data_IF_666497553001
#
_entry.id   IF_666497553001
#
_cell.length_a   1.000
_cell.length_b   1.000
_cell.length_c   1.000
_cell.angle_alpha   90.00
_cell.angle_beta   90.00
_cell.angle_gamma   90.00
#
_symmetry.space_group_name_H-M   'P 1'
#
loop_
_entity.id
_entity.type
_entity.pdbx_description
1 polymer ?
#
# COMPACT_ATOMS: atom_id res chain seq x y z
N UNK A 1 -8.63 -30.24 82.09
CA UNK A 1 -7.77 -31.60 80.98
C UNK A 1 -8.69 -32.12 80.22
N UNK A 2 -10.14 -32.68 80.41
CA UNK A 2 -10.62 -33.20 79.69
C UNK A 2 -10.91 -32.94 78.35
N UNK A 3 -11.01 -31.40 78.28
CA UNK A 3 -10.93 -30.48 77.12
C UNK A 3 -9.62 -30.61 76.05
N UNK A 4 -8.63 -30.48 76.39
CA UNK A 4 -7.64 -30.87 75.94
C UNK A 4 -6.96 -31.77 75.18
N UNK A 5 -7.51 -33.17 75.76
CA UNK A 5 -7.47 -34.20 74.84
C UNK A 5 -8.47 -34.22 73.73
N UNK A 6 -10.09 -33.73 73.90
CA UNK A 6 -10.90 -33.42 72.71
C UNK A 6 -10.19 -32.54 71.70
N UNK A 7 -9.56 -31.63 71.78
CA UNK A 7 -9.12 -30.48 70.75
C UNK A 7 -8.04 -31.42 70.17
N UNK A 8 -7.13 -32.10 70.73
CA UNK A 8 -5.66 -32.50 70.39
C UNK A 8 -6.56 -34.08 69.57
N UNK A 9 -7.36 -34.64 69.79
CA UNK A 9 -7.91 -36.00 69.05
C UNK A 9 -8.66 -35.12 67.83
N UNK A 10 -9.26 -34.06 68.07
CA UNK A 10 -9.98 -33.34 66.82
C UNK A 10 -8.53 -33.21 65.58
N UNK A 11 -7.78 -32.24 66.00
CA UNK A 11 -6.49 -32.02 65.45
C UNK A 11 -5.83 -33.26 64.39
N UNK A 12 -5.04 -34.57 65.65
CA UNK A 12 -4.88 -35.28 65.18
C UNK A 12 -5.82 -36.18 63.83
N UNK A 13 -7.17 -36.59 63.79
CA UNK A 13 -7.79 -36.36 63.11
C UNK A 13 -8.27 -35.64 61.94
N UNK A 14 -8.22 -34.33 61.79
CA UNK A 14 -8.16 -33.79 60.88
C UNK A 14 -6.87 -33.78 59.76
N UNK A 15 -6.11 -33.69 60.65
CA UNK A 15 -4.52 -34.43 59.91
C UNK A 15 -4.72 -35.00 58.87
N UNK A 16 -4.58 -36.29 59.68
CA UNK A 16 -4.66 -37.74 58.94
C UNK A 16 -5.77 -37.95 58.13
N UNK A 17 -6.68 -37.01 57.77
CA UNK A 17 -7.38 -36.77 56.78
C UNK A 17 -6.72 -35.86 55.68
N UNK A 18 -5.85 -35.28 56.15
CA UNK A 18 -5.67 -34.05 55.29
C UNK A 18 -4.54 -34.37 54.58
N UNK A 19 -3.73 -35.14 55.39
CA UNK A 19 -2.47 -36.12 54.70
C UNK A 19 -2.70 -37.15 53.87
N UNK A 20 -3.57 -37.47 53.95
CA UNK A 20 -4.57 -38.58 53.05
C UNK A 20 -4.92 -37.92 51.62
N UNK A 21 -5.80 -36.88 52.10
CA UNK A 21 -6.38 -35.81 50.20
C UNK A 21 -5.28 -35.41 50.02
N UNK A 22 -3.83 -34.76 50.80
CA UNK A 22 -2.34 -34.65 49.84
C UNK A 22 -2.01 -36.31 48.81
N UNK A 23 -1.99 -36.87 49.71
CA UNK A 23 -1.47 -38.31 48.75
C UNK A 23 -2.53 -38.85 48.11
N UNK A 24 -3.83 -38.86 48.03
CA UNK A 24 -4.63 -38.87 46.89
C UNK A 24 -4.44 -38.25 45.63
N UNK A 25 -3.93 -36.37 45.92
CA UNK A 25 -3.85 -35.69 45.04
C UNK A 25 -2.38 -35.75 43.99
N UNK A 26 -1.60 -35.96 45.16
CA UNK A 26 -0.25 -36.16 44.41
C UNK A 26 -0.31 -37.19 43.22
N UNK A 27 -0.99 -38.33 44.02
CA UNK A 27 -0.93 -39.35 42.76
C UNK A 27 -2.09 -39.67 41.87
N UNK A 28 -3.09 -38.68 41.90
CA UNK A 28 -3.77 -37.98 40.63
C UNK A 28 -3.01 -37.61 39.51
N UNK A 29 -1.88 -36.62 40.54
CA UNK A 29 -1.14 -35.30 39.58
C UNK A 29 -0.50 -36.19 38.29
N UNK A 30 0.12 -37.47 39.19
CA UNK A 30 1.22 -38.25 39.00
C UNK A 30 0.92 -39.47 37.20
N UNK A 31 -0.45 -39.30 37.15
CA UNK A 31 -1.15 -40.15 36.04
C UNK A 31 -1.93 -39.53 35.52
N UNK A 32 -1.47 -40.17 33.44
CA UNK A 32 -2.05 -39.17 32.65
C UNK A 32 -3.33 -39.39 32.02
N UNK A 33 -3.40 -40.32 32.75
CA UNK A 33 -5.38 -40.67 32.21
C UNK A 33 -6.68 -40.53 33.10
N UNK A 34 -7.22 -39.24 32.39
CA UNK A 34 -8.38 -38.74 33.08
C UNK A 34 -9.16 -39.94 33.41
N UNK A 35 -9.78 -40.09 34.91
CA UNK A 35 -10.86 -40.89 35.55
C UNK A 35 -11.67 -40.00 35.95
N UNK A 36 -13.12 -40.46 35.64
CA UNK A 36 -13.76 -39.65 36.73
C UNK A 36 -14.42 -39.61 38.02
N UNK A 37 -13.70 -40.16 38.95
CA UNK A 37 -13.04 -40.27 40.48
C UNK A 37 -12.11 -39.29 40.63
N UNK A 38 -12.05 -38.40 39.65
CA UNK A 38 -10.71 -37.39 40.08
C UNK A 38 -10.85 -36.34 40.82
N UNK A 39 -10.48 -35.41 41.97
CA UNK A 39 -11.39 -33.91 42.58
C UNK A 39 -10.94 -33.13 41.36
N UNK A 40 -12.42 -32.47 41.61
CA UNK A 40 -12.45 -31.15 40.73
C UNK A 40 -11.66 -30.04 40.08
N UNK A 41 -10.47 -30.12 41.41
CA UNK A 41 -9.50 -29.23 41.02
C UNK A 41 -8.34 -29.65 40.35
N UNK A 42 -7.77 -31.25 39.90
CA UNK A 42 -7.28 -31.90 39.22
C UNK A 42 -7.66 -31.38 37.73
N UNK A 43 -8.62 -31.55 37.48
CA UNK A 43 -9.45 -31.67 36.02
C UNK A 43 -9.74 -29.71 35.68
N UNK A 44 -9.93 -29.47 36.54
CA UNK A 44 -9.72 -27.54 36.79
C UNK A 44 -8.22 -27.20 36.12
N UNK A 45 -7.37 -27.94 36.84
CA UNK A 45 -5.54 -27.17 36.21
C UNK A 45 -6.04 -28.12 34.83
N UNK A 46 -5.74 -28.74 34.67
CA UNK A 46 -5.61 -29.70 33.41
C UNK A 46 -6.43 -28.74 32.07
N UNK A 47 -7.33 -28.52 32.12
CA UNK A 47 -8.32 -27.66 31.50
C UNK A 47 -7.47 -26.01 31.56
N UNK A 48 -6.79 -25.83 32.71
CA UNK A 48 -6.31 -24.41 32.84
C UNK A 48 -5.11 -24.50 31.73
N UNK A 49 -4.39 -25.66 31.94
CA UNK A 49 -3.28 -25.65 31.53
C UNK A 49 -3.09 -25.57 29.70
N UNK A 50 -4.38 -26.38 29.56
CA UNK A 50 -4.51 -27.05 28.04
C UNK A 50 -5.08 -25.42 27.59
N UNK A 51 -5.81 -24.71 28.20
CA UNK A 51 -5.98 -23.40 27.79
C UNK A 51 -5.02 -22.12 27.86
N UNK A 52 -4.28 -22.63 28.47
CA UNK A 52 -2.69 -21.73 28.51
C UNK A 52 -1.64 -21.75 27.31
N UNK A 53 -1.93 -23.17 26.60
CA UNK A 53 -1.11 -23.57 25.99
C UNK A 53 -1.47 -23.88 24.58
N UNK A 54 -2.93 -23.41 24.51
CA UNK A 54 -3.79 -22.94 23.11
C UNK A 54 -3.53 -21.48 23.00
N UNK A 55 -3.69 -21.03 24.22
CA UNK A 55 -3.33 -19.35 24.19
C UNK A 55 -1.97 -18.64 23.33
N UNK A 56 -0.79 -19.50 23.84
CA UNK A 56 -0.10 -19.38 23.64
C UNK A 56 0.41 -19.94 22.22
N UNK A 57 -0.22 -20.68 21.87
CA UNK A 57 -0.36 -21.49 20.56
C UNK A 57 -0.90 -20.23 19.46
N UNK A 58 -2.08 -19.74 19.67
CA UNK A 58 -2.97 -18.28 19.15
C UNK A 58 -1.85 -16.93 18.99
N UNK A 59 -1.06 -16.61 20.39
CA UNK A 59 -0.47 -16.04 20.40
C UNK A 59 0.44 -16.16 19.51
N UNK A 60 1.51 -17.15 19.30
CA UNK A 60 2.50 -17.46 18.19
C UNK A 60 2.37 -17.26 17.03
N UNK A 61 1.07 -17.68 16.60
CA UNK A 61 0.22 -17.39 15.24
C UNK A 61 0.01 -16.24 15.33
N UNK A 62 -0.57 -15.44 15.88
CA UNK A 62 -0.92 -13.75 16.07
C UNK A 62 0.66 -13.22 16.24
N UNK A 63 1.86 -13.09 16.88
CA UNK A 63 3.13 -12.85 16.76
C UNK A 63 3.61 -13.21 15.22
N UNK A 64 3.50 -14.08 14.58
CA UNK A 64 3.79 -14.26 13.24
C UNK A 64 3.16 -14.24 12.39
N UNK A 65 1.73 -13.46 12.68
CA UNK A 65 1.31 -12.14 11.76
C UNK A 65 1.29 -10.57 11.95
N UNK A 66 2.19 -10.43 13.15
CA UNK A 66 2.55 -9.40 13.98
C UNK A 66 3.31 -8.80 12.75
N UNK A 67 2.84 -7.40 12.58
CA UNK A 67 4.01 -6.61 11.16
C UNK A 67 3.48 -7.24 9.58
N UNK A 68 2.98 -8.04 9.18
CA UNK A 68 2.40 -8.92 8.03
C UNK A 68 1.16 -7.85 7.86
N UNK A 69 1.30 -6.67 6.48
CA UNK A 69 -0.09 -6.53 5.97
C UNK A 69 -0.60 -7.33 5.10
N UNK A 70 -1.82 -7.35 4.69
CA UNK A 70 -2.53 -8.09 3.61
C UNK A 70 -3.74 -6.93 3.30
N UNK A 71 -2.88 -6.50 1.94
CA UNK A 71 -4.63 -5.82 1.56
C UNK A 71 -5.20 -6.06 0.00
N UNK A 72 -6.26 -6.33 -0.22
CA UNK A 72 -6.82 -7.16 -1.37
C UNK A 72 -8.37 -5.88 -2.20
N UNK A 73 -8.15 -6.00 -3.25
CA UNK A 73 -9.58 -5.45 -3.70
C UNK A 73 -9.73 -5.91 -5.18
N UNK A 74 -10.80 -5.58 -5.80
CA UNK A 74 -11.64 -6.20 -6.47
C UNK A 74 -12.38 -5.01 -7.36
N UNK A 75 -12.32 -4.78 -8.42
CA UNK A 75 -12.81 -3.62 -9.00
C UNK A 75 -13.50 -4.17 -10.48
N UNK A 76 -14.91 -3.80 -10.80
CA UNK A 76 -14.96 -4.19 -11.79
C UNK A 76 -16.08 -2.91 -12.50
N UNK A 77 -16.00 -2.85 -14.01
CA UNK A 77 -16.36 -1.30 -14.49
C UNK A 77 -17.18 -2.47 -15.67
N UNK A 78 -18.47 -1.49 -15.74
CA UNK A 78 -19.36 -1.75 -17.31
C UNK A 78 -19.57 -0.76 -17.97
N UNK A 79 -19.31 -0.09 -19.34
CA UNK A 79 -19.01 1.31 -20.13
C UNK A 79 -19.82 0.20 -21.39
N UNK A 80 -20.26 1.36 -22.14
CA UNK A 80 -21.25 1.98 -23.05
C UNK A 80 -21.02 2.79 -23.72
N UNK A 81 -20.49 3.05 -24.77
CA UNK A 81 -19.79 4.25 -26.33
C UNK A 81 -21.19 4.18 -26.97
N UNK A 82 -21.64 4.93 -27.77
CA UNK A 82 -21.66 4.95 -28.81
C UNK A 82 -21.02 4.92 -30.13
N UNK A 83 -21.81 4.90 -31.25
CA UNK A 83 -20.75 4.71 -32.58
C UNK A 83 -20.14 5.72 -32.93
N UNK A 84 -20.48 7.03 -33.11
CA UNK A 84 -19.81 7.70 -33.04
C UNK A 84 -18.43 8.41 -32.12
N UNK A 85 -17.73 7.61 -31.59
CA UNK A 85 -16.69 7.43 -30.49
C UNK A 85 -16.14 6.44 -30.24
N UNK A 86 -16.64 5.40 -30.43
CA UNK A 86 -15.99 4.27 -30.43
C UNK A 86 -14.94 3.85 -31.92
N UNK A 87 -13.62 3.40 -31.61
CA UNK A 87 -12.49 3.01 -32.96
C UNK A 87 -13.32 2.46 -33.97
N UNK A 88 -13.80 1.47 -33.82
CA UNK A 88 -14.75 0.23 -34.66
C UNK A 88 -16.01 1.31 -34.97
N UNK A 89 -16.04 2.20 -34.84
CA UNK A 89 -17.56 3.13 -35.71
C UNK A 89 -19.23 2.30 -35.24
N UNK A 90 -18.88 1.48 -34.36
CA UNK A 90 -20.09 0.66 -33.63
C UNK A 90 -20.70 0.51 -32.48
N UNK A 91 -21.96 0.62 -32.08
CA UNK A 91 -22.05 0.96 -30.65
C UNK A 91 -21.47 -0.26 -29.60
N UNK A 92 -21.13 -0.12 -28.71
CA UNK A 92 -20.05 -1.37 -27.85
C UNK A 92 -20.53 -0.78 -26.78
N UNK A 93 -20.61 -2.30 -26.00
CA UNK A 93 -20.76 -1.84 -24.76
C UNK A 93 -19.69 -3.11 -23.97
N UNK A 94 -18.80 -3.20 -22.92
CA UNK A 94 -17.55 -3.75 -22.59
C UNK A 94 -18.16 -3.76 -20.68
N UNK A 95 -17.57 -4.79 -20.36
CA UNK A 95 -16.93 -5.08 -19.07
C UNK A 95 -15.53 -5.49 -18.74
N UNK A 96 -15.00 -5.32 -18.11
CA UNK A 96 -13.61 -5.56 -17.12
C UNK A 96 -13.75 -5.79 -15.80
N UNK A 97 -12.94 -6.84 -15.28
CA UNK A 97 -12.41 -6.46 -13.79
C UNK A 97 -10.97 -6.41 -13.04
N UNK A 98 -10.54 -6.11 -12.39
CA UNK A 98 -9.20 -6.07 -11.93
C UNK A 98 -9.06 -6.31 -10.47
N UNK A 99 -8.19 -7.01 -10.39
CA UNK A 99 -7.90 -7.31 -8.61
C UNK A 99 -6.41 -7.13 -8.71
N UNK A 100 -6.62 -6.41 -7.59
CA UNK A 100 -4.98 -6.02 -6.90
C UNK A 100 -4.71 -6.58 -5.61
N UNK A 101 -3.64 -7.28 -5.05
CA UNK A 101 -3.41 -8.22 -3.54
C UNK A 101 -2.19 -7.54 -3.33
N UNK A 102 -1.92 -6.98 -2.43
CA UNK A 102 -0.88 -6.53 -1.76
C UNK A 102 -0.52 -6.75 -0.70
N UNK A 103 1.09 -7.51 -0.02
CA UNK A 103 1.61 -7.75 1.12
C UNK A 103 2.57 -6.88 1.56
N UNK A 104 2.75 -6.19 2.20
CA UNK A 104 3.66 -5.96 3.19
C UNK A 104 4.31 -6.75 4.25
N UNK A 105 6.00 -6.84 4.46
CA UNK A 105 6.31 -7.93 5.06
C UNK A 105 7.39 -6.87 5.76
N UNK A 106 7.21 -7.22 7.10
CA UNK A 106 8.92 -6.77 7.89
C UNK A 106 10.04 -7.40 7.19
N UNK A 107 11.12 -6.53 6.82
CA UNK A 107 12.35 -7.04 6.23
C UNK A 107 13.85 -6.94 7.11
N UNK A 108 13.00 -6.85 8.40
CA UNK A 108 14.96 -6.93 9.11
C UNK A 108 15.14 -5.95 9.92
N UNK A 109 15.82 -5.37 10.60
CA UNK A 109 16.32 -4.24 11.43
C UNK A 109 17.74 -4.06 11.02
N UNK A 110 18.17 -3.43 11.18
CA UNK A 110 20.07 -2.98 10.29
C UNK A 110 20.43 -1.42 11.78
N UNK A 111 20.36 -1.82 13.26
CA UNK A 111 20.89 -0.76 13.88
C UNK A 111 19.35 -0.42 14.50
N UNK A 112 19.04 1.03 13.99
CA UNK A 112 17.62 1.74 14.60
C UNK A 112 17.18 1.70 12.96
N UNK A 113 17.82 1.49 11.88
CA UNK A 113 16.81 1.15 10.65
C UNK A 113 15.96 0.13 10.62
N UNK A 114 14.67 0.22 9.84
CA UNK A 114 13.74 -0.78 10.19
C UNK A 114 13.51 -1.16 8.13
N UNK A 115 13.49 -2.41 8.24
CA UNK A 115 13.42 -2.77 7.34
C UNK A 115 11.81 -3.24 6.58
N UNK A 116 11.08 -2.59 5.12
CA UNK A 116 9.81 -3.21 4.81
C UNK A 116 10.08 -4.13 3.29
N UNK A 117 9.44 -5.15 3.54
CA UNK A 117 9.26 -5.95 1.47
C UNK A 117 7.87 -5.93 1.40
N UNK A 118 7.39 -5.08 0.34
CA UNK A 118 6.36 -5.04 -0.65
C UNK A 118 5.98 -5.44 -1.60
N UNK A 119 5.22 -6.68 -1.76
CA UNK A 119 4.75 -7.20 -3.03
C UNK A 119 3.29 -6.82 -3.53
N UNK A 120 3.13 -6.10 -4.56
CA UNK A 120 1.71 -6.14 -5.10
C UNK A 120 1.80 -7.28 -6.60
N UNK A 121 0.58 -7.57 -6.44
CA UNK A 121 0.02 -8.89 -7.76
C UNK A 121 -1.04 -8.23 -7.82
N UNK A 122 -1.58 -8.25 -9.58
CA UNK A 122 -2.76 -7.68 -9.66
C UNK A 122 -2.69 -8.64 -11.01
N UNK A 123 -4.45 -9.25 -11.31
CA UNK A 123 -5.24 -9.89 -12.03
C UNK A 123 -5.98 -9.53 -12.32
N UNK A 124 -6.67 -9.93 -14.00
CA UNK A 124 -8.05 -9.11 -14.12
C UNK A 124 -8.62 -9.50 -15.61
N UNK A 125 -9.27 -9.43 -16.29
CA UNK A 125 -9.84 -10.08 -17.82
C UNK A 125 -10.53 -8.55 -18.15
N UNK A 126 -10.67 -8.65 -19.44
CA UNK A 126 -11.46 -7.11 -20.24
C UNK A 126 -10.25 -6.10 -20.74
N UNK A 127 -10.64 -6.07 -22.14
CA UNK A 127 -9.38 -4.86 -22.62
C UNK A 127 -9.88 -3.59 -22.77
N UNK A 128 -11.40 -3.58 -21.77
CA UNK A 128 -12.17 -2.26 -22.06
C UNK A 128 -12.59 -1.86 -23.33
N UNK A 129 -12.55 -0.54 -23.57
CA UNK A 129 -13.61 -0.01 -24.71
C UNK A 129 -12.44 1.06 -25.55
N UNK A 130 -12.19 0.33 -26.89
CA UNK A 130 -11.10 1.26 -27.51
C UNK A 130 -12.39 2.71 -27.96
N UNK A 131 -11.86 3.76 -27.88
CA UNK A 131 -12.41 4.77 -28.01
C UNK A 131 -11.59 5.61 -29.04
N UNK A 132 -12.18 6.06 -29.99
CA UNK A 132 -11.48 7.18 -31.46
C UNK A 132 -10.02 7.57 -30.34
N UNK A 133 -8.88 7.63 -31.06
CA UNK A 133 -7.91 8.29 -30.57
C UNK A 133 -8.13 9.61 -30.30
N UNK A 134 -8.33 9.63 -28.64
CA UNK A 134 -8.60 10.91 -28.40
C UNK A 134 -6.65 11.51 -27.78
N UNK A 135 -6.59 12.96 -27.65
CA UNK A 135 -5.42 13.30 -27.79
C UNK A 135 -4.40 12.55 -26.05
N UNK A 136 -5.44 12.51 -25.30
CA UNK A 136 -4.04 12.27 -23.74
C UNK A 136 -5.05 11.16 -23.15
N UNK A 137 -5.41 10.33 -23.11
CA UNK A 137 -6.17 9.24 -22.07
C UNK A 137 -7.46 7.80 -22.68
N UNK A 138 -6.56 7.13 -21.74
CA UNK A 138 -7.85 5.43 -21.60
C UNK A 138 -8.91 6.39 -21.16
N UNK A 139 -10.34 6.08 -21.26
CA UNK A 139 -11.50 5.94 -20.93
C UNK A 139 -11.58 5.16 -19.57
N UNK A 140 -10.81 3.92 -19.48
CA UNK A 140 -11.02 3.74 -18.65
C UNK A 140 -9.62 2.78 -18.24
N UNK A 141 -9.34 3.00 -17.39
CA UNK A 141 -7.55 2.69 -16.37
C UNK A 141 -7.57 1.39 -15.79
N UNK A 142 -8.91 0.81 -15.41
CA UNK A 142 -8.73 -0.44 -14.94
C UNK A 142 -9.00 -1.51 -15.64
N UNK A 143 -9.30 -1.47 -17.11
CA UNK A 143 -9.08 -2.32 -18.14
C UNK A 143 -7.96 -3.03 -17.75
N UNK A 144 -7.61 -4.38 -17.67
CA UNK A 144 -6.42 -4.97 -17.31
C UNK A 144 -6.34 -6.28 -18.11
N UNK A 145 -5.97 -6.39 -19.14
CA UNK A 145 -5.64 -8.09 -19.93
C UNK A 145 -4.82 -7.93 -21.17
N UNK A 146 -3.85 -9.24 -21.42
CA UNK A 146 -2.88 -9.10 -22.55
C UNK A 146 -3.84 -9.84 -23.97
N UNK A 147 -3.77 -8.89 -25.09
CA UNK A 147 -4.42 -9.63 -26.60
C UNK A 147 -3.55 -10.38 -26.97
N UNK A 148 -2.49 -11.38 -26.12
CA UNK A 148 -1.70 -12.71 -26.83
C UNK A 148 -2.47 -13.69 -25.47
N UNK A 149 -3.01 -13.32 -24.36
CA UNK A 149 -4.09 -14.75 -23.91
C UNK A 149 -5.31 -14.29 -24.36
N UNK A 150 -5.46 -16.22 -24.72
CA UNK A 150 -6.90 -16.14 -24.85
C UNK A 150 -7.84 -15.53 -23.93
N UNK A 151 -9.16 -14.82 -24.58
CA UNK A 151 -9.90 -14.24 -23.79
C UNK A 151 -10.57 -14.85 -22.77
N UNK A 152 -10.67 -16.27 -22.87
CA UNK A 152 -11.17 -16.67 -21.34
C UNK A 152 -10.55 -17.37 -20.58
N UNK A 153 -9.00 -16.90 -20.62
CA UNK A 153 -8.57 -16.69 -19.49
C UNK A 153 -8.20 -15.49 -18.58
N UNK A 154 -8.21 -15.57 -17.43
CA UNK A 154 -7.29 -14.61 -16.66
C UNK A 154 -6.21 -14.37 -16.66
N UNK A 155 -5.44 -12.73 -16.73
CA UNK A 155 -4.13 -12.41 -16.68
C UNK A 155 -3.66 -12.03 -15.46
N UNK A 156 -2.29 -12.13 -15.17
CA UNK A 156 -1.89 -11.61 -13.81
C UNK A 156 -0.56 -11.82 -14.23
N UNK A 157 0.09 -10.61 -13.15
CA UNK A 157 1.33 -10.52 -12.94
C UNK A 157 1.99 -9.67 -11.88
N UNK A 158 3.19 -9.67 -11.53
CA UNK A 158 3.97 -9.16 -10.19
C UNK A 158 4.18 -7.72 -10.92
N UNK A 159 3.12 -6.86 -10.03
CA UNK A 159 3.02 -5.41 -10.64
C UNK A 159 4.12 -4.56 -9.99
N UNK A 160 4.08 -4.62 -8.68
CA UNK A 160 5.22 -4.09 -7.72
C UNK A 160 6.37 -5.41 -6.94
N UNK A 161 7.25 -5.05 -6.32
CA UNK A 161 8.07 -5.67 -6.03
C UNK A 161 9.27 -4.87 -5.29
N UNK A 162 9.34 -4.58 -3.95
CA UNK A 162 10.68 -3.55 -3.21
C UNK A 162 10.99 -3.72 -2.17
N UNK A 163 12.10 -3.24 -1.54
CA UNK A 163 12.66 -3.19 -0.16
C UNK A 163 12.63 -1.64 0.00
N UNK A 164 12.24 -1.46 1.36
CA UNK A 164 12.26 -0.06 1.77
C UNK A 164 12.90 -0.05 3.14
N UNK A 165 14.14 0.86 3.56
CA UNK A 165 14.42 0.75 4.70
C UNK A 165 14.12 2.48 5.31
N UNK A 166 13.30 2.01 6.20
CA UNK A 166 13.46 3.25 7.06
C UNK A 166 14.57 4.01 8.56
N UNK A 167 14.96 4.65 8.09
CA UNK A 167 16.28 5.47 8.95
C UNK A 167 15.63 6.49 9.74
N UNK A 168 15.86 5.92 11.40
CA UNK A 168 15.04 7.16 11.97
C UNK A 168 16.44 7.81 12.36
N UNK A 169 16.22 9.57 11.79
CA UNK A 169 17.27 10.62 12.17
C UNK A 169 17.07 11.44 13.62
N UNK A 170 17.41 10.66 14.95
CA UNK A 170 17.56 11.28 15.76
C UNK A 170 18.45 12.37 15.98
N UNK A 171 18.19 13.08 16.64
CA UNK A 171 19.30 14.24 17.05
C UNK A 171 19.79 13.67 18.80
N UNK A 172 18.96 13.28 19.44
CA UNK A 172 18.95 12.97 20.63
C UNK A 172 19.11 11.49 21.37
N UNK A 173 19.43 10.72 19.63
CA UNK A 173 19.53 9.23 20.30
C UNK A 173 18.72 7.80 20.49
N UNK A 174 17.58 8.44 20.51
CA UNK A 174 16.34 7.68 21.08
C UNK A 174 15.22 7.50 19.80
N UNK A 175 15.29 6.39 19.14
CA UNK A 175 14.23 6.26 18.00
C UNK A 175 12.70 6.76 18.05
N UNK A 176 12.23 6.27 19.47
CA UNK A 176 11.01 6.68 19.47
C UNK A 176 10.92 8.58 19.69
N UNK A 177 11.65 9.23 19.43
CA UNK A 177 11.32 10.72 19.58
C UNK A 177 11.93 11.57 17.90
N UNK A 178 12.15 10.54 16.98
CA UNK A 178 13.04 10.71 15.44
C UNK A 178 11.40 11.58 14.95
N UNK A 179 11.87 12.57 14.05
CA UNK A 179 10.70 13.49 13.52
C UNK A 179 11.30 13.63 12.23
N UNK A 180 12.49 13.52 11.89
CA UNK A 180 12.49 13.11 10.49
C UNK A 180 13.47 11.70 10.08
N UNK A 181 13.33 11.67 8.72
CA UNK A 181 13.19 9.88 8.46
C UNK A 181 14.17 9.95 6.78
N UNK A 182 15.21 9.03 6.74
CA UNK A 182 15.67 8.94 5.55
C UNK A 182 14.87 7.61 4.81
N UNK A 183 14.49 7.60 3.88
CA UNK A 183 13.75 6.20 3.14
C UNK A 183 14.78 5.68 2.10
N UNK A 184 14.95 5.01 1.64
CA UNK A 184 15.65 3.96 0.96
C UNK A 184 14.79 2.97 0.50
N UNK A 185 14.40 3.19 -0.65
CA UNK A 185 13.30 2.36 -1.68
C UNK A 185 14.11 1.54 -2.77
N UNK A 186 14.11 0.41 -2.70
CA UNK A 186 14.98 -0.24 -4.34
C UNK A 186 13.75 -1.29 -4.89
N UNK A 187 13.74 -1.51 -5.91
CA UNK A 187 12.78 -3.03 -6.69
C UNK A 187 12.29 -2.24 -7.93
N UNK A 188 11.02 -3.22 -8.13
CA UNK A 188 10.43 -2.64 -9.36
C UNK A 188 9.17 -1.67 -8.60
N UNK A 189 8.93 -0.86 -9.07
CA UNK A 189 8.36 0.66 -8.79
C UNK A 189 7.14 0.88 -9.46
N UNK A 190 6.33 1.19 -8.75
CA UNK A 190 5.30 2.17 -9.43
C UNK A 190 5.87 3.71 -9.13
N UNK A 191 6.37 4.39 -9.81
CA UNK A 191 6.62 5.89 -9.84
C UNK A 191 5.78 7.02 -8.88
N UNK A 192 4.52 6.80 -9.27
CA UNK A 192 3.19 7.89 -8.71
C UNK A 192 2.81 7.15 -7.76
N UNK A 193 3.17 5.65 -7.25
CA UNK A 193 2.77 5.94 -6.05
C UNK A 193 3.89 6.60 -4.49
N UNK A 194 4.95 6.94 -5.07
CA UNK A 194 6.12 7.98 -4.49
C UNK A 194 5.72 9.44 -4.96
N UNK A 195 5.62 9.96 -5.81
CA UNK A 195 5.54 10.90 -7.32
C UNK A 195 4.63 11.50 -7.54
N UNK A 196 4.02 12.96 -7.54
CA UNK A 196 2.88 13.09 -8.28
C UNK A 196 1.58 12.87 -7.65
N UNK A 197 1.67 12.38 -6.30
CA UNK A 197 0.70 11.68 -5.71
C UNK A 197 -0.79 13.17 -5.52
N UNK A 198 -1.80 12.28 -5.21
CA UNK A 198 -2.89 13.29 -5.05
C UNK A 198 -4.14 13.00 -4.07
N UNK A 199 -4.51 13.77 -3.05
CA UNK A 199 -5.53 12.74 -1.79
C UNK A 199 -6.80 12.69 -2.44
N UNK A 200 -7.10 13.25 -3.56
CA UNK A 200 -8.55 13.74 -4.32
C UNK A 200 -8.83 12.78 -5.50
N UNK A 201 -7.68 12.63 -6.61
CA UNK A 201 -7.33 11.73 -7.91
C UNK A 201 -6.67 11.11 -8.02
N UNK A 202 -5.73 10.44 -7.30
CA UNK A 202 -4.63 9.49 -7.48
C UNK A 202 -5.08 7.97 -7.02
N UNK A 203 -6.25 7.78 -7.52
CA UNK A 203 -6.71 6.07 -7.68
C UNK A 203 -7.54 6.10 -8.66
N UNK A 204 -7.62 5.22 -9.87
CA UNK A 204 -8.24 4.78 -11.38
C UNK A 204 -9.35 4.00 -10.61
N UNK A 205 -9.28 3.09 -9.48
CA UNK A 205 -10.40 2.08 -9.15
C UNK A 205 -11.44 2.81 -8.07
N UNK A 206 -10.79 3.89 -7.42
CA UNK A 206 -12.15 4.69 -6.04
C UNK A 206 -12.71 6.05 -6.20
N UNK A 207 -11.33 6.69 -7.76
CA UNK A 207 -11.35 8.30 -7.74
C UNK A 207 -12.31 8.28 -9.22
N UNK A 208 -11.05 8.33 -9.81
CA UNK A 208 -11.23 8.98 -11.00
C UNK A 208 -11.04 7.41 -12.56
N UNK A 209 -11.86 6.94 -12.95
CA UNK A 209 -11.38 5.92 -13.81
C UNK A 209 -10.62 6.28 -15.26
N UNK A 210 -10.71 7.65 -15.27
CA UNK A 210 -10.39 8.32 -16.73
C UNK A 210 -8.89 8.74 -16.33
N UNK A 211 -7.39 8.80 -16.94
CA UNK A 211 -6.17 8.17 -16.20
C UNK A 211 -5.66 10.07 -16.19
N UNK A 212 -6.18 10.77 -16.93
CA UNK A 212 -5.71 12.02 -17.00
C UNK A 212 -5.83 13.32 -15.45
N UNK A 213 -6.98 12.38 -14.96
CA UNK A 213 -7.29 12.94 -13.97
C UNK A 213 -6.66 12.34 -12.70
N UNK A 214 -5.77 11.15 -12.77
CA UNK A 214 -5.16 10.14 -12.05
C UNK A 214 -3.89 10.38 -11.60
N UNK A 215 -2.69 10.58 -12.77
CA UNK A 215 -1.66 11.13 -12.49
C UNK A 215 -1.34 12.35 -13.90
N UNK A 216 -0.18 12.87 -13.63
CA UNK A 216 0.07 13.96 -14.84
C UNK A 216 0.33 13.05 -16.07
N UNK A 217 -0.41 14.46 -16.98
CA UNK A 217 -1.36 13.84 -18.52
C UNK A 217 0.26 13.22 -18.85
N UNK A 218 1.79 14.57 -18.88
CA UNK A 218 2.64 14.57 -19.51
C UNK A 218 3.50 13.06 -19.40
N UNK A 219 3.56 12.66 -18.17
CA UNK A 219 4.39 11.87 -17.46
C UNK A 219 3.63 10.21 -17.95
N UNK A 220 2.18 9.75 -17.29
CA UNK A 220 1.88 9.01 -17.11
C UNK A 220 1.18 8.47 -18.54
N UNK A 221 -0.03 9.46 -19.21
CA UNK A 221 -0.83 8.83 -20.31
C UNK A 221 -0.54 9.32 -21.30
N UNK A 222 0.98 10.39 -21.31
CA UNK A 222 1.59 10.70 -22.69
C UNK A 222 2.96 9.65 -22.78
N UNK A 223 3.53 9.05 -21.52
CA UNK A 223 3.89 8.27 -21.75
C UNK A 223 5.47 8.72 -21.21
N UNK A 224 5.87 9.67 -21.27
CA UNK A 224 7.40 10.36 -20.34
C UNK A 224 7.59 9.41 -19.80
N UNK A 225 7.46 8.78 -18.53
CA UNK A 225 7.91 8.01 -18.01
C UNK A 225 8.95 6.79 -18.54
N UNK A 226 8.18 6.45 -19.92
CA UNK A 226 8.84 5.12 -20.12
C UNK A 226 9.01 4.31 -19.58
N UNK A 227 8.06 3.80 -18.77
CA UNK A 227 7.81 2.45 -17.72
C UNK A 227 7.72 1.45 -18.55
N UNK A 228 7.15 -0.05 -18.06
CA UNK A 228 6.55 -1.08 -18.68
C UNK A 228 5.25 -1.29 -19.28
N UNK A 229 4.96 -2.15 -19.80
CA UNK A 229 3.53 -2.07 -20.54
C UNK A 229 2.50 -1.76 -19.44
N UNK A 230 2.72 -2.17 -17.99
CA UNK A 230 1.67 -1.91 -17.08
C UNK A 230 2.20 -0.56 -16.27
N UNK A 231 2.86 0.39 -16.67
CA UNK A 231 3.26 1.16 -15.47
C UNK A 231 4.37 1.48 -14.81
N UNK A 232 5.06 -0.10 -14.76
CA UNK A 232 6.11 -0.66 -13.72
C UNK A 232 7.68 -0.38 -14.17
N UNK A 233 8.62 0.17 -13.30
CA UNK A 233 10.08 0.16 -13.83
C UNK A 233 11.07 -0.66 -12.66
N UNK A 234 12.30 -1.10 -12.73
CA UNK A 234 13.00 -0.94 -11.81
C UNK A 234 13.70 0.85 -11.75
N UNK A 235 13.90 0.27 -10.11
CA UNK A 235 14.16 1.92 -9.34
C UNK A 235 14.64 1.82 -8.23
N UNK A 236 15.16 3.13 -7.93
CA UNK A 236 15.66 3.80 -6.54
C UNK A 236 15.28 5.04 -6.33
N UNK A 237 14.39 4.99 -4.63
CA UNK A 237 14.30 6.28 -4.43
C UNK A 237 14.96 6.10 -3.28
N UNK A 238 15.43 7.78 -3.23
CA UNK A 238 15.62 7.95 -1.70
C UNK A 238 14.55 9.25 -1.03
N UNK A 239 14.28 8.88 -0.24
CA UNK A 239 13.23 10.00 0.36
C UNK A 239 13.60 10.63 2.38
N UNK A 240 13.64 11.89 1.98
CA UNK A 240 14.08 12.28 3.14
C UNK A 240 12.80 13.25 3.84
N UNK A 241 12.30 12.77 4.98
CA UNK A 241 10.62 13.64 5.66
C UNK A 241 10.61 14.18 6.62
N UNK A 242 10.57 15.17 6.90
CA UNK A 242 10.51 16.33 8.15
C UNK A 242 9.20 16.62 8.50
N UNK A 243 8.65 16.03 9.83
CA UNK A 243 7.58 16.02 10.53
C UNK A 243 7.88 16.82 11.98
N UNK A 244 8.65 17.77 12.59
CA UNK A 244 9.20 18.24 13.40
C UNK A 244 8.06 19.35 13.64
N UNK A 245 8.11 19.78 12.84
CA UNK A 245 6.43 20.61 13.27
C UNK A 245 5.19 20.15 12.26
N UNK A 246 3.64 19.62 13.75
CA UNK A 246 3.17 19.21 13.08
C UNK A 246 1.76 20.11 12.21
N UNK A 247 1.81 19.89 10.86
CA UNK A 247 0.64 20.68 9.85
C UNK A 247 2.02 21.41 9.23
N UNK A 248 3.13 20.95 8.90
CA UNK A 248 4.23 21.99 8.35
C UNK A 248 4.81 20.60 8.17
N UNK A 249 4.46 19.81 8.22
CA UNK A 249 5.49 18.52 7.20
C UNK A 249 5.67 18.96 5.88
N UNK A 250 7.11 18.01 5.44
CA UNK A 250 7.45 18.65 4.38
C UNK A 250 8.60 16.91 3.89
N UNK A 251 8.41 16.99 2.82
CA UNK A 251 9.50 16.34 1.90
C UNK A 251 10.30 16.32 0.67
N UNK A 252 11.41 15.64 0.79
CA UNK A 252 12.47 15.66 -0.23
C UNK A 252 12.54 14.59 -0.80
N UNK A 253 12.29 13.98 -2.15
CA UNK A 253 12.08 12.53 -2.90
C UNK A 253 12.81 12.33 -4.17
N UNK A 254 13.64 11.91 -4.10
CA UNK A 254 14.65 11.94 -5.64
C UNK A 254 14.75 9.92 -6.13
N UNK A 255 13.95 9.52 -7.50
CA UNK A 255 13.96 9.00 -7.72
C UNK A 255 14.84 8.45 -8.90
N UNK A 256 14.94 7.73 -9.38
CA UNK A 256 16.38 6.65 -10.57
C UNK A 256 15.42 5.64 -11.08
N UNK A 257 15.02 5.62 -12.00
CA UNK A 257 14.12 4.18 -12.38
C UNK A 257 14.31 4.08 -14.11
N UNK A 258 14.70 2.58 -14.40
CA UNK A 258 14.80 2.21 -15.91
C UNK A 258 13.70 2.78 -16.66
N UNK A 259 13.78 3.50 -17.92
CA UNK A 259 13.23 3.85 -18.91
C UNK A 259 13.62 2.94 -19.85
N UNK A 260 12.00 2.54 -20.89
CA UNK A 260 12.26 2.01 -22.06
C UNK A 260 12.23 0.94 -22.08
N UNK A 261 13.61 0.06 -22.56
CA UNK A 261 14.19 -1.22 -22.56
C UNK A 261 14.81 -1.38 -21.18
N UNK A 262 14.86 -1.02 -20.08
CA UNK A 262 15.41 -0.66 -19.12
C UNK A 262 14.66 -0.78 -17.85
N UNK A 263 12.90 -0.20 -18.42
CA UNK A 263 12.41 -0.72 -17.62
C UNK A 263 11.49 -2.61 -17.19
N UNK A 264 11.37 -2.54 -18.71
CA UNK A 264 11.41 -3.98 -18.74
C UNK A 264 12.24 -5.06 -18.82
N UNK A 265 13.23 -4.76 -18.24
CA UNK A 265 14.39 -5.82 -18.47
C UNK A 265 14.79 -6.13 -19.47
N UNK A 266 14.47 -5.47 -20.63
CA UNK A 266 15.24 -6.70 -22.17
C UNK A 266 16.31 -5.62 -22.52
N UNK A 267 16.55 -4.41 -22.11
CA UNK A 267 17.88 -3.78 -22.88
C UNK A 267 18.77 -3.09 -21.53
N UNK A 268 19.30 -1.80 -21.87
CA UNK A 268 20.19 -0.98 -21.30
C UNK A 268 19.34 -0.28 -20.27
N UNK A 269 19.97 -0.06 -19.11
CA UNK A 269 19.63 0.84 -17.99
C UNK A 269 19.77 2.09 -18.67
N UNK A 270 21.04 2.47 -19.88
CA UNK A 270 21.38 3.94 -20.26
C UNK A 270 19.98 4.96 -20.12
N UNK A 271 20.45 6.28 -20.04
CA UNK A 271 19.02 6.73 -20.38
C UNK A 271 17.91 6.80 -19.26
N UNK A 272 17.90 7.07 -17.91
CA UNK A 272 17.47 6.39 -16.78
C UNK A 272 15.89 7.81 -16.72
N UNK A 273 14.77 7.36 -16.52
CA UNK A 273 14.12 8.29 -15.85
C UNK A 273 14.50 9.05 -14.78
N UNK A 274 14.38 10.24 -14.09
CA UNK A 274 14.95 10.79 -13.09
C UNK A 274 13.60 11.80 -12.95
N UNK A 275 13.57 11.44 -11.38
CA UNK A 275 12.30 12.69 -11.02
C UNK A 275 13.12 13.05 -9.49
N UNK A 276 12.82 14.15 -9.41
CA UNK A 276 13.00 15.08 -8.07
C UNK A 276 11.95 15.96 -7.49
N UNK A 277 11.49 15.74 -6.48
CA UNK A 277 10.28 16.10 -5.56
C UNK A 277 10.33 16.84 -4.33
N UNK A 278 9.87 17.77 -4.52
CA UNK A 278 9.56 18.63 -2.90
C UNK A 278 8.16 18.36 -2.67
N UNK A 279 7.75 18.24 -1.14
CA UNK A 279 6.55 18.32 -0.90
C UNK A 279 6.28 18.79 0.35
N UNK A 280 5.09 19.25 0.81
CA UNK A 280 4.81 19.92 2.06
C UNK A 280 2.98 19.64 2.15
N UNK A 281 2.79 19.07 3.58
CA UNK A 281 1.87 19.07 3.72
C UNK A 281 1.32 20.86 4.70
N UNK A 282 0.51 21.42 4.07
CA UNK A 282 -0.04 22.48 5.31
C UNK A 282 -1.51 22.71 5.51
N UNK A 283 -1.63 23.33 6.66
CA UNK A 283 -3.36 23.94 6.75
C UNK A 283 -3.95 25.00 6.90
N UNK A 284 -4.51 24.96 5.97
CA UNK A 284 -5.67 26.53 6.11
C UNK A 284 -6.48 26.63 6.82
N UNK A 285 -6.95 27.33 7.53
CA UNK A 285 -7.99 27.39 8.39
C UNK A 285 -8.52 25.81 9.13
N UNK A 286 -7.21 25.40 9.57
CA UNK A 286 -7.30 23.51 10.14
C UNK A 286 -7.49 22.71 9.44
N UNK A 287 -7.75 22.91 8.28
CA UNK A 287 -8.35 21.85 6.78
C UNK A 287 -6.63 20.90 6.21
N UNK A 288 -6.18 19.96 6.24
CA UNK A 288 -5.38 19.85 5.37
C UNK A 288 -5.25 19.83 3.55
N UNK A 289 -4.28 20.18 3.24
CA UNK A 289 -3.79 20.45 2.17
C UNK A 289 -2.45 19.67 1.94
N UNK A 290 -2.39 19.53 0.50
CA UNK A 290 -0.85 18.63 0.12
C UNK A 290 -0.43 19.08 -0.93
N UNK A 291 1.04 20.14 -0.84
CA UNK A 291 1.50 21.07 -2.00
C UNK A 291 3.01 20.17 -2.50
N UNK A 292 2.93 19.88 -4.03
CA UNK A 292 4.21 18.81 -4.52
C UNK A 292 3.92 19.80 -6.00
N UNK A 293 5.53 19.98 -5.70
CA UNK A 293 6.45 20.63 -6.89
C UNK A 293 7.78 19.06 -7.24
N UNK A 294 8.01 19.28 -8.34
CA UNK A 294 8.57 18.15 -9.08
C UNK A 294 9.19 18.58 -10.11
N UNK A 295 10.34 17.89 -10.27
CA UNK A 295 10.73 17.98 -12.13
C UNK A 295 11.17 16.77 -12.24
N UNK A 296 11.61 16.43 -13.80
CA UNK A 296 11.61 15.48 -14.30
C UNK A 296 13.05 15.66 -15.22
N UNK A 297 13.39 14.49 -15.82
CA UNK A 297 14.00 13.99 -16.98
C UNK A 297 13.98 12.40 -17.50
N UNK A 298 13.76 12.19 -18.53
CA UNK A 298 13.67 11.21 -19.66
C UNK A 298 14.98 11.41 -20.32
N UNK A 299 15.76 10.38 -19.97
CA UNK A 299 17.32 9.81 -21.08
C UNK A 299 16.09 9.37 -22.22
N UNK A 300 14.68 8.35 -22.50
CA UNK A 300 14.48 7.90 -23.28
C UNK A 300 12.99 8.56 -23.72
N UNK A 301 12.66 9.39 -23.58
CA UNK A 301 10.83 10.13 -23.92
C UNK A 301 10.99 9.90 -25.51
N UNK A 302 9.56 9.21 -25.50
CA UNK A 302 9.31 8.98 -26.85
C UNK A 302 8.66 10.18 -27.50
N UNK A 303 9.29 10.73 -28.59
CA UNK A 303 9.16 11.68 -29.79
C UNK A 303 7.98 11.33 -29.98
N UNK A 304 7.34 12.82 -30.31
CA UNK A 304 5.90 12.55 -31.35
C UNK A 304 6.37 12.06 -32.78
N UNK A 305 7.21 12.18 -33.16
CA UNK A 305 7.80 11.39 -34.37
C UNK A 305 8.27 9.64 -34.25
N UNK A 306 8.55 9.28 -33.27
CA UNK A 306 8.52 8.08 -33.11
C UNK A 306 10.22 7.67 -32.02
N UNK A 307 10.56 8.79 -32.25
CA UNK A 307 12.07 8.67 -31.67
C UNK A 307 12.52 8.76 -30.33
N UNK A 308 13.02 8.10 -29.84
CA UNK A 308 13.48 8.41 -28.57
C UNK A 308 14.40 9.34 -28.18
N UNK A 309 14.36 10.65 -27.96
CA UNK A 309 15.19 12.09 -27.15
C UNK A 309 14.94 11.99 -25.31
N UNK A 310 16.11 12.84 -25.19
CA UNK A 310 15.80 13.53 -23.54
C UNK A 310 14.78 14.41 -23.55
N UNK A 311 14.10 13.90 -22.88
CA UNK A 311 13.22 14.95 -22.26
C UNK A 311 12.93 15.82 -20.93
N UNK A 312 12.76 16.27 -20.62
CA UNK A 312 12.40 17.49 -18.98
C UNK A 312 11.63 17.77 -18.91
N UNK A 313 10.83 18.38 -17.61
CA UNK A 313 9.97 19.13 -17.35
C UNK A 313 9.75 19.77 -16.01
N UNK A 314 8.46 19.90 -15.78
CA UNK A 314 8.33 20.74 -14.23
C UNK A 314 6.83 20.21 -14.02
N UNK A 315 6.32 20.03 -13.04
CA UNK A 315 4.74 19.79 -12.49
C UNK A 315 5.08 19.86 -11.39
N UNK A 316 3.38 20.16 -10.98
CA UNK A 316 2.94 20.68 -9.90
C UNK A 316 1.34 19.87 -9.72
N UNK A 317 1.68 19.42 -8.09
CA UNK A 317 0.46 18.61 -7.86
C UNK A 317 -0.21 19.55 -6.33
N UNK A 318 -1.01 19.76 -6.57
CA UNK A 318 -1.91 20.31 -5.31
C UNK A 318 -3.19 19.88 -5.17
N UNK A 319 -3.90 19.22 -3.84
CA UNK A 319 -4.78 19.32 -3.17
C UNK A 319 -5.17 19.72 -2.35
N UNK A 320 -6.64 20.45 -1.56
CA UNK A 320 -6.72 21.21 -0.41
C UNK A 320 -7.91 20.67 -0.24
N UNK A 321 -8.91 20.28 0.98
CA UNK A 321 -9.86 20.35 1.72
C UNK A 321 -10.10 22.14 2.27
N UNK A 322 -11.63 22.50 1.27
CA UNK A 322 -11.79 23.57 1.56
C UNK A 322 -12.93 23.64 2.40
N UNK A 323 -13.54 22.57 2.55
CA UNK A 323 -14.61 22.19 3.92
C UNK A 323 -14.89 20.67 4.15
N UNK A 324 -15.61 20.47 5.41
CA UNK A 324 -15.68 19.06 5.65
C UNK A 324 -15.99 18.40 4.56
N UNK A 325 -17.07 18.74 3.58
CA UNK A 325 -17.25 17.96 2.40
C UNK A 325 -16.78 18.50 1.10
N UNK A 326 -15.77 19.54 0.80
CA UNK A 326 -15.54 19.69 -0.36
C UNK A 326 -13.88 19.95 -0.27
N UNK A 327 -12.86 18.78 -0.85
CA UNK A 327 -11.48 18.82 -1.56
C UNK A 327 -11.54 19.53 -3.24
N UNK A 328 -10.65 20.59 -3.19
CA UNK A 328 -10.53 20.97 -4.95
C UNK A 328 -8.57 19.86 -5.29
N UNK A 329 -8.77 20.33 -6.12
CA UNK A 329 -7.19 19.33 -6.66
C UNK A 329 -6.84 20.50 -8.05
N UNK A 330 -5.32 20.37 -8.11
CA UNK A 330 -5.45 20.49 -9.43
C UNK A 330 -3.50 20.00 -9.53
N UNK A 331 -3.48 19.97 -11.00
CA UNK A 331 -1.96 19.56 -11.49
C UNK A 331 -1.81 20.44 -12.44
N UNK A 332 -0.37 20.48 -12.77
CA UNK A 332 0.24 21.21 -14.04
C UNK A 332 1.27 20.81 -14.43
N UNK A 333 1.76 20.64 -15.44
CA UNK A 333 2.78 20.00 -16.62
C UNK A 333 3.34 20.66 -17.31
N UNK A 334 4.55 21.05 -17.35
CA UNK A 334 5.28 21.74 -18.78
C UNK A 334 6.77 21.08 -18.72
N UNK A 335 6.35 20.38 -19.97
CA UNK A 335 7.54 19.58 -20.91
C UNK A 335 8.50 20.57 -21.51
N UNK A 336 9.79 21.02 -20.43
CA UNK A 336 10.48 22.33 -21.09
C UNK A 336 11.46 21.61 -22.32
N UNK A 337 11.93 20.16 -22.14
CA UNK A 337 12.74 19.82 -23.53
C UNK A 337 12.13 18.38 -23.59
N UNK A 338 12.38 18.59 -25.18
CA UNK A 338 11.58 16.88 -25.48
C UNK A 338 10.75 17.54 -26.66
N UNK A 339 10.81 16.56 -27.65
CA UNK A 339 9.60 16.96 -28.90
C UNK A 339 8.77 16.31 -29.17
N UNK A 340 7.44 16.97 -27.79
CA UNK A 340 6.01 16.52 -27.91
C UNK A 340 5.28 16.94 -28.22
N UNK A 341 3.99 15.84 -28.44
CA UNK A 341 2.96 17.10 -28.96
C UNK A 341 2.51 17.83 -28.02
N UNK A 342 2.07 18.20 -27.04
CA UNK A 342 1.64 18.78 -26.05
C UNK A 342 3.08 18.73 -24.84
N UNK A 343 3.54 20.45 -25.11
CA UNK A 343 4.54 20.45 -23.82
C UNK A 343 3.68 20.89 -22.63
N UNK A 344 2.25 20.86 -22.46
CA UNK A 344 1.46 21.36 -21.60
C UNK A 344 0.44 20.41 -21.31
N UNK A 345 0.16 20.31 -19.43
CA UNK A 345 -1.40 19.88 -19.50
C UNK A 345 -1.66 20.45 -17.69
N UNK A 346 -3.12 20.62 -17.85
CA UNK A 346 -3.61 21.29 -16.42
C UNK A 346 -4.68 20.28 -16.45
N UNK A 347 -4.96 19.94 -14.83
CA UNK A 347 -6.36 19.05 -14.61
C UNK A 347 -6.61 19.76 -13.19
N UNK A 348 -8.01 19.84 -13.51
CA UNK A 348 -8.58 20.68 -11.85
C UNK A 348 -9.90 19.83 -12.13
N UNK A 349 -10.09 20.00 -10.89
CA UNK A 349 -11.19 18.67 -10.01
C UNK A 349 -11.60 19.47 -8.86
N UNK A 350 -12.91 18.87 -8.64
CA UNK A 350 -13.33 19.01 -6.55
C UNK A 350 -13.93 17.52 -6.31
N UNK A 351 -13.38 17.16 -5.22
CA UNK A 351 -14.31 15.88 -4.70
C UNK A 351 -15.43 16.30 -3.83
N UNK A 352 -16.55 16.45 -4.20
CA UNK A 352 -17.95 16.46 -2.99
C UNK A 352 -18.30 15.31 -1.81
N UNK A 353 -17.77 15.40 -1.05
CA UNK A 353 -18.62 13.88 -0.02
C UNK A 353 -19.90 13.97 0.19
N UNK A 354 -20.37 12.90 0.33
CA UNK A 354 -21.92 12.43 0.30
C UNK A 354 -22.86 12.86 1.21
N UNK A 355 -21.93 13.31 2.34
CA UNK A 355 -22.56 13.38 2.88
C UNK A 355 -23.92 14.52 3.29
N UNK A 356 -23.73 15.69 2.72
CA UNK A 356 -24.68 16.56 2.30
C UNK A 356 -25.97 15.75 1.38
N UNK A 357 -25.66 14.84 1.47
CA UNK A 357 -26.80 13.76 0.06
C UNK A 357 -26.97 12.35 1.17
N UNK A 358 -26.75 12.84 2.52
CA UNK A 358 -27.14 11.82 3.35
C UNK A 358 -26.69 10.12 3.08
N UNK A 359 -25.62 10.49 2.28
CA UNK A 359 -24.60 9.06 1.53
C UNK A 359 -23.46 8.98 2.06
N UNK A 360 -23.18 8.40 3.04
CA UNK A 360 -21.80 8.67 4.35
C UNK A 360 -21.48 7.21 4.00
#
# INVERSE_FOLDING_TARGET
>A
MANLKAELKRLSERIGNLERQNKDMEKALSTERLSEKEPEIATRLKAVEFQTLSMQKQARQIEALEGITVGASLTSVMQQVGANHTASATDESRANYRGDVSVTLPGGEMGDAEGKIFAHFRFGQGTGIGLRPAYTSTANTTAFEVTSTPADDSFGILAQAWYQLAIPLASDGLKANAREHLYLTAGKIDPFVFFDQNAAADDESARFMNNVFVHNPLLDSGGDVGADAYGFAPGAIVQYANSRQKGAEWGLSLGVFGSGPGANFTGSLAGPFVIAQADSAARFNALPGNYRAYLWRNGRGAGYDGNERSHAGIGFSADQKLSDDMTLFGRYGHQINGQVRFDRALTLGAELAGTPWARA
#
